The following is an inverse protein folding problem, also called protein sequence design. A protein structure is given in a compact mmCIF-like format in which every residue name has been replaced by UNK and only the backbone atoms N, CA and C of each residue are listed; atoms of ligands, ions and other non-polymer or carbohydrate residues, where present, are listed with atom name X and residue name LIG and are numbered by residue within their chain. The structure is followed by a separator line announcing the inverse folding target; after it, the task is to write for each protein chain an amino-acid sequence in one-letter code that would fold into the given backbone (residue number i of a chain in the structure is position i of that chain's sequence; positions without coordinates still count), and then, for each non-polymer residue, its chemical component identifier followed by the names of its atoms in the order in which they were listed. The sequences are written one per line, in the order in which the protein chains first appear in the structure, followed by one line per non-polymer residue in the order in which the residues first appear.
data_IF_516856813887
#
_entry.id   IF_516856813887
#
_cell.length_a   1.000
_cell.length_b   1.000
_cell.length_c   1.000
_cell.angle_alpha   90.00
_cell.angle_beta   90.00
_cell.angle_gamma   90.00
#
_symmetry.space_group_name_H-M   'P 1'
#
loop_
_entity.id
_entity.type
_entity.pdbx_description
1 polymer ?
#
# COMPACT_ATOMS: atom_id res chain seq x y z
N UNK A 1 3.60 -3.19 -15.42
CA UNK A 1 4.16 -5.08 -15.79
C UNK A 1 3.73 -5.92 -15.34
N UNK A 2 3.85 -6.97 -15.49
CA UNK A 2 3.73 -8.29 -14.53
C UNK A 2 4.13 -8.43 -13.09
N UNK A 3 5.19 -7.48 -13.21
CA UNK A 3 5.88 -7.12 -11.51
C UNK A 3 4.66 -6.31 -10.92
N UNK A 4 4.10 -5.33 -11.12
CA UNK A 4 3.25 -3.93 -10.27
C UNK A 4 2.35 -4.80 -9.93
N UNK A 5 2.54 -4.21 -8.38
CA UNK A 5 1.75 -4.35 -7.36
C UNK A 5 0.39 -4.34 -7.34
N UNK A 6 -0.47 -3.90 -8.25
CA UNK A 6 -1.27 -3.96 -8.99
C UNK A 6 -2.19 -4.63 -9.49
N UNK A 7 -0.86 -5.25 -10.43
CA UNK A 7 -0.70 -6.45 -11.08
C UNK A 7 -1.05 -7.78 -10.46
N UNK A 8 -0.24 -7.96 -9.30
CA UNK A 8 -0.20 -8.88 -8.51
C UNK A 8 -1.20 -9.31 -8.02
N UNK A 9 -1.65 -8.74 -6.87
CA UNK A 9 -3.34 -8.40 -6.49
C UNK A 9 -3.96 -8.44 -6.82
N UNK A 10 -4.31 -8.52 -8.74
CA UNK A 10 -5.32 -8.84 -9.03
C UNK A 10 -5.49 -10.25 -10.05
N UNK A 11 -4.44 -10.96 -10.05
CA UNK A 11 -3.96 -11.84 -10.64
C UNK A 11 -4.08 -13.43 -9.20
N UNK A 12 -4.27 -12.16 -8.00
CA UNK A 12 -4.20 -13.24 -6.85
C UNK A 12 -5.84 -14.03 -6.57
N UNK A 13 -5.98 -15.21 -6.40
CA UNK A 13 -7.35 -16.28 -6.50
C UNK A 13 -8.04 -15.59 -5.04
N UNK A 14 -7.57 -14.72 -4.34
CA UNK A 14 -7.54 -14.64 -3.08
C UNK A 14 -7.80 -12.80 -2.82
N UNK A 15 -8.54 -11.86 -2.88
CA UNK A 15 -8.58 -10.69 -2.95
C UNK A 15 -8.16 -10.22 -1.58
N UNK A 16 -7.10 -9.12 -1.61
CA UNK A 16 -6.44 -8.04 -0.90
C UNK A 16 -5.48 -9.01 -0.20
N UNK A 17 -4.80 -10.01 -1.81
CA UNK A 17 -3.17 -10.93 -1.27
C UNK A 17 -3.03 -10.85 -2.09
N UNK A 18 -1.64 -11.30 -2.22
CA UNK A 18 -0.38 -11.60 -3.31
C UNK A 18 -0.24 -12.70 -2.89
N UNK A 19 -0.58 -13.94 -4.13
CA UNK A 19 -0.43 -15.13 -4.22
C UNK A 19 1.20 -15.60 -4.24
N UNK A 20 1.67 -16.37 -4.00
CA UNK A 20 3.09 -16.75 -3.44
C UNK A 20 3.32 -18.30 -3.57
N UNK A 21 3.86 -18.75 -5.03
CA UNK A 21 4.22 -20.27 -4.96
C UNK A 21 5.44 -20.97 -5.07
N UNK A 22 5.84 -21.52 -3.71
CA UNK A 22 6.98 -21.93 -4.05
C UNK A 22 7.09 -23.55 -2.85
N UNK A 23 7.94 -24.15 -3.26
CA UNK A 23 7.99 -25.64 -2.79
C UNK A 23 6.91 -26.09 -2.18
N UNK A 24 5.92 -26.29 -3.55
CA UNK A 24 5.12 -27.28 -3.61
C UNK A 24 3.94 -26.69 -2.69
N UNK A 25 4.24 -25.26 -2.29
CA UNK A 25 2.76 -24.88 -1.73
C UNK A 25 2.34 -23.19 -1.80
N UNK A 26 1.17 -22.92 -1.73
CA UNK A 26 0.68 -21.62 -2.13
C UNK A 26 0.68 -20.56 -0.71
N UNK A 27 1.02 -19.97 -0.87
CA UNK A 27 0.85 -18.62 0.22
C UNK A 27 0.43 -17.71 -0.18
N UNK A 28 -0.75 -16.61 0.70
CA UNK A 28 -1.82 -15.83 0.16
C UNK A 28 -1.03 -14.51 1.80
N UNK A 29 -0.12 -13.46 0.98
CA UNK A 29 0.33 -12.44 1.89
C UNK A 29 -0.66 -11.60 2.03
N UNK A 30 -1.39 -10.96 2.79
CA UNK A 30 -2.24 -9.70 2.60
C UNK A 30 -1.37 -8.49 2.02
N UNK A 31 -1.60 -7.97 1.35
CA UNK A 31 -1.06 -6.73 1.32
C UNK A 31 -2.32 -5.45 0.89
N UNK A 32 -2.16 -4.22 1.27
CA UNK A 32 -2.12 -3.13 0.74
C UNK A 32 -1.75 -2.31 0.28
N UNK A 33 -2.40 -1.31 -0.83
CA UNK A 33 -1.49 -0.13 -1.30
C UNK A 33 -2.00 1.02 -1.41
N UNK A 34 -0.71 1.71 -0.72
CA UNK A 34 -0.55 3.43 -0.80
C UNK A 34 -0.65 3.53 -2.31
N UNK A 35 -1.63 4.59 -2.31
CA UNK A 35 -1.38 4.63 -4.59
C UNK A 35 -0.84 6.31 -4.71
N UNK A 36 -0.04 6.53 -4.39
CA UNK A 36 0.98 7.46 -4.23
C UNK A 36 0.81 8.40 -6.27
N UNK A 37 -0.35 7.70 -6.89
CA UNK A 37 -0.90 8.11 -8.45
C UNK A 37 -1.07 9.65 -8.26
N UNK A 38 -1.73 10.38 -7.25
CA UNK A 38 -2.12 11.26 -6.88
C UNK A 38 -0.68 11.71 -6.06
N UNK A 39 0.07 12.82 -6.34
CA UNK A 39 1.14 13.02 -5.22
C UNK A 39 0.62 13.29 -3.83
N UNK A 40 1.28 12.52 -3.16
CA UNK A 40 1.11 12.75 -1.48
C UNK A 40 1.89 12.59 -0.74
N UNK A 41 3.52 12.47 -1.34
CA UNK A 41 5.00 12.18 -0.82
C UNK A 41 5.38 13.71 -1.69
N UNK A 42 5.52 14.34 -2.47
CA UNK A 42 6.06 15.46 -2.82
C UNK A 42 7.21 16.18 -1.67
N UNK A 43 6.28 16.70 -1.10
CA UNK A 43 6.06 17.29 0.31
C UNK A 43 7.01 17.20 1.73
N UNK A 44 7.12 15.43 1.66
CA UNK A 44 8.03 14.95 2.34
C UNK A 44 9.57 14.78 2.81
N UNK A 45 9.78 15.51 1.47
CA UNK A 45 11.04 15.91 0.90
C UNK A 45 11.85 16.87 1.42
N UNK A 46 10.81 17.77 1.93
CA UNK A 46 10.99 19.38 2.80
C UNK A 46 10.91 18.92 4.48
N UNK A 47 11.84 20.44 4.79
CA UNK A 47 11.67 20.14 6.25
C UNK A 47 10.22 19.73 7.09
N UNK A 48 10.54 18.96 8.18
CA UNK A 48 8.76 18.71 8.83
C UNK A 48 7.88 19.97 9.13
N UNK A 49 8.71 20.92 9.62
CA UNK A 49 7.96 21.78 10.41
C UNK A 49 7.56 23.30 9.28
N UNK A 50 7.92 22.36 7.81
CA UNK A 50 7.39 23.36 6.38
C UNK A 50 6.10 22.60 5.88
N UNK A 51 5.64 21.42 6.68
CA UNK A 51 4.53 20.28 5.44
C UNK A 51 3.21 21.19 5.96
N UNK A 52 2.94 21.04 4.48
CA UNK A 52 1.23 21.45 4.45
C UNK A 52 0.52 20.54 5.72
N UNK A 53 -0.27 21.17 6.26
CA UNK A 53 -1.05 20.85 7.30
C UNK A 53 -2.07 19.54 6.65
N UNK A 54 -2.61 20.41 5.49
CA UNK A 54 -3.42 19.53 4.48
C UNK A 54 -2.74 18.37 4.05
N UNK A 55 -1.81 18.33 3.98
CA UNK A 55 -0.87 16.76 3.07
C UNK A 55 -0.18 15.66 4.12
N UNK A 56 0.15 16.25 5.43
CA UNK A 56 0.08 16.18 6.29
C UNK A 56 -0.93 14.91 7.07
N UNK A 57 -1.61 15.62 7.37
CA UNK A 57 -3.28 14.91 7.10
C UNK A 57 -3.61 13.61 6.17
N UNK A 58 -3.50 14.14 5.00
CA UNK A 58 -3.89 13.25 3.91
C UNK A 58 -2.97 11.66 4.00
N UNK A 59 -1.38 12.32 3.87
CA UNK A 59 -0.85 10.75 4.03
C UNK A 59 -0.88 10.10 5.15
N UNK A 60 -1.56 11.07 6.42
CA UNK A 60 -1.50 9.71 7.64
C UNK A 60 -2.83 9.25 7.79
N UNK A 61 -4.18 9.80 6.94
CA UNK A 61 -5.27 9.26 6.59
C UNK A 61 -4.93 7.96 5.81
N UNK A 62 -4.28 8.00 4.50
CA UNK A 62 -4.24 7.15 3.85
C UNK A 62 -3.21 6.13 4.38
N UNK A 63 -2.21 6.03 5.35
CA UNK A 63 -1.16 5.50 5.79
C UNK A 63 -2.22 4.25 6.38
N UNK A 64 -3.35 5.31 7.38
CA UNK A 64 -4.21 4.62 8.57
C UNK A 64 -5.08 3.35 7.58
N UNK A 65 -5.32 3.91 6.94
CA UNK A 65 -6.79 3.42 6.04
C UNK A 65 -5.76 2.34 5.55
N UNK A 66 -4.42 2.06 4.94
CA UNK A 66 -3.46 0.66 4.28
C UNK A 66 -3.71 0.23 5.57
N UNK A 67 -2.77 0.97 6.51
CA UNK A 67 -2.54 -0.63 7.54
C UNK A 67 -3.92 -0.92 8.27
N UNK A 68 -5.09 -0.50 8.60
CA UNK A 68 -5.76 -1.29 8.94
C UNK A 68 -6.61 -2.34 8.11
N UNK A 69 -6.68 -2.44 6.63
CA UNK A 69 -6.78 -3.00 6.25
C UNK A 69 -6.02 -4.31 5.76
N UNK A 70 -4.75 -4.70 7.02
CA UNK A 70 -4.02 -5.53 6.92
C UNK A 70 -3.18 -5.77 8.36
N UNK A 71 -4.22 -5.36 9.53
CA UNK A 71 -4.08 -5.70 10.45
C UNK A 71 -5.10 -6.56 10.83
N UNK A 72 -4.28 -7.44 11.80
CA UNK A 72 -4.94 -8.76 12.45
C UNK A 72 -6.02 -8.67 13.55
N UNK A 73 -7.43 -8.41 13.07
CA UNK A 73 -8.39 -8.15 13.85
C UNK A 73 -8.87 -9.09 15.03
#
# INVERSE_FOLDING_TARGET
GTDDMGYLIETSDRPGTVRVETRGRKFYLPVTRFDNRNDLTTFIRDDPSAWPKAKDAAIRAEMKRALDAIAPG
#
